data_IF_906055688962
#
_entry.id   IF_906055688962
#
_cell.length_a   1.000
_cell.length_b   1.000
_cell.length_c   1.000
_cell.angle_alpha   90.00
_cell.angle_beta   90.00
_cell.angle_gamma   90.00
#
_symmetry.space_group_name_H-M   'P 1'
#
loop_
_entity.id
_entity.type
_entity.pdbx_description
1 polymer ?
#
# COMPACT_ATOMS: atom_id res chain seq x y z
N UNK A 1 74.19 -3.21 42.43
CA UNK A 1 73.85 -1.80 43.04
C UNK A 1 72.95 -1.32 41.53
N UNK A 2 71.84 -1.69 41.60
CA UNK A 2 70.77 -1.43 40.67
C UNK A 2 70.89 0.13 39.70
N UNK A 3 70.53 0.10 38.39
CA UNK A 3 69.45 0.54 37.77
C UNK A 3 68.63 0.04 36.60
N UNK A 4 67.74 -0.15 36.57
CA UNK A 4 66.88 -0.84 35.02
C UNK A 4 66.57 0.71 34.65
N UNK A 5 65.75 0.58 33.56
CA UNK A 5 65.77 1.07 31.75
C UNK A 5 65.54 2.46 31.77
N UNK A 6 65.70 3.22 30.46
CA UNK A 6 65.44 4.47 30.02
C UNK A 6 64.38 3.57 28.81
N UNK A 7 63.23 4.23 28.66
CA UNK A 7 62.29 3.98 28.14
C UNK A 7 60.79 4.35 28.31
N UNK A 8 60.70 5.69 28.09
CA UNK A 8 58.74 6.00 27.33
C UNK A 8 58.13 6.94 27.76
N UNK A 9 57.56 7.79 27.17
CA UNK A 9 57.12 9.30 27.51
C UNK A 9 57.34 10.82 26.94
N UNK A 10 57.70 10.92 25.80
CA UNK A 10 57.97 12.61 25.16
C UNK A 10 55.88 12.66 24.86
N UNK A 11 55.94 14.16 25.03
CA UNK A 11 54.74 14.48 26.06
C UNK A 11 53.54 15.06 25.10
N UNK A 12 52.26 15.43 25.91
CA UNK A 12 51.31 15.70 25.55
C UNK A 12 51.37 17.09 24.32
N UNK A 13 50.47 16.66 23.31
CA UNK A 13 49.97 17.24 22.40
C UNK A 13 49.10 17.62 21.95
N UNK A 14 48.34 19.02 22.09
CA UNK A 14 46.89 19.69 21.87
C UNK A 14 45.97 19.25 21.20
N UNK A 15 44.69 19.40 21.97
CA UNK A 15 43.64 19.10 20.43
C UNK A 15 43.77 20.05 19.61
N UNK A 16 43.45 19.78 18.21
CA UNK A 16 42.53 20.40 16.78
C UNK A 16 41.43 20.52 17.33
N UNK A 17 41.10 21.62 16.93
CA UNK A 17 39.45 22.00 17.27
C UNK A 17 38.73 21.43 15.77
N UNK A 18 37.87 21.94 15.62
CA UNK A 18 36.87 21.39 14.17
C UNK A 18 37.27 20.25 13.27
N UNK A 19 36.41 19.19 13.91
CA UNK A 19 35.67 18.16 13.24
C UNK A 19 33.94 18.06 12.61
N UNK A 20 33.29 19.17 11.69
CA UNK A 20 32.78 18.78 11.40
C UNK A 20 31.73 17.59 11.72
N UNK A 21 30.75 17.61 12.31
CA UNK A 21 30.01 16.15 12.38
C UNK A 21 29.15 16.40 11.19
N UNK A 22 29.89 15.77 10.16
CA UNK A 22 29.21 15.64 8.91
C UNK A 22 28.20 14.21 9.48
N UNK A 23 26.62 14.59 9.17
CA UNK A 23 25.44 13.87 8.48
C UNK A 23 25.20 11.80 8.83
N UNK A 24 25.53 11.96 10.26
CA UNK A 24 24.88 10.54 10.09
C UNK A 24 23.03 10.30 10.14
N UNK A 25 23.02 10.48 9.02
CA UNK A 25 21.46 10.31 8.48
C UNK A 25 21.21 8.72 8.96
N UNK A 26 20.54 8.31 10.05
CA UNK A 26 20.07 7.17 10.13
C UNK A 26 18.71 7.04 9.33
N UNK A 27 19.20 6.87 8.06
CA UNK A 27 18.38 6.47 7.09
C UNK A 27 17.07 5.69 7.20
N UNK A 28 16.07 5.31 8.40
CA UNK A 28 15.33 3.87 8.75
C UNK A 28 14.01 5.28 9.23
N UNK A 29 14.00 6.50 8.11
CA UNK A 29 12.49 7.05 8.61
C UNK A 29 12.00 6.33 7.45
N UNK A 30 10.95 5.13 8.11
CA UNK A 30 10.04 5.67 6.99
C UNK A 30 8.72 6.70 7.53
N UNK A 31 9.26 8.10 6.67
CA UNK A 31 8.47 9.04 6.63
C UNK A 31 7.72 8.25 5.98
N UNK A 32 6.20 8.75 6.53
CA UNK A 32 5.17 8.28 5.71
C UNK A 32 4.93 9.09 3.97
N UNK A 33 5.83 9.03 2.92
CA UNK A 33 5.61 10.14 1.83
C UNK A 33 4.11 10.05 1.77
N UNK A 34 4.43 11.43 1.39
CA UNK A 34 2.67 12.22 1.04
C UNK A 34 1.63 11.29 0.25
N UNK A 35 1.04 11.21 0.84
CA UNK A 35 0.24 10.57 0.09
C UNK A 35 0.18 10.67 -1.81
N UNK A 36 0.92 9.60 -2.40
CA UNK A 36 0.91 9.87 -4.08
C UNK A 36 -0.60 10.23 -4.79
N UNK A 37 -0.50 10.35 -6.24
CA UNK A 37 -1.94 9.91 -6.74
C UNK A 37 -2.62 9.23 -6.29
N UNK A 38 -3.87 9.27 -6.47
CA UNK A 38 -5.14 8.19 -6.39
C UNK A 38 -6.30 8.48 -6.71
N UNK A 39 -7.01 7.69 -6.82
CA UNK A 39 -8.64 7.17 -7.37
C UNK A 39 -9.54 6.88 -5.91
N UNK A 40 -10.72 6.95 -5.96
CA UNK A 40 -11.41 6.51 -5.30
C UNK A 40 -12.26 5.82 -6.62
N UNK A 41 -12.79 5.05 -6.75
CA UNK A 41 -13.47 4.07 -7.68
C UNK A 41 -14.30 2.94 -6.87
N UNK A 42 -15.25 3.23 -7.52
CA UNK A 42 -16.59 2.41 -7.19
C UNK A 42 -16.35 0.97 -8.29
N UNK A 43 -16.17 -0.55 -7.04
CA UNK A 43 -15.68 -1.18 -8.30
C UNK A 43 -16.73 -2.68 -6.99
N UNK A 44 -18.23 -3.20 -8.07
CA UNK A 44 -18.62 -4.01 -7.47
C UNK A 44 -19.38 -4.10 -6.46
N UNK A 45 -19.87 -2.47 -6.25
CA UNK A 45 -21.24 -1.64 -5.35
C UNK A 45 -20.39 -1.19 -3.96
N UNK A 46 -18.89 -1.03 -3.96
CA UNK A 46 -18.17 -0.98 -3.08
C UNK A 46 -16.97 -0.12 -3.46
N UNK A 47 -16.70 0.82 -2.41
CA UNK A 47 -15.60 2.32 -2.85
C UNK A 47 -14.57 1.48 -2.47
N UNK A 48 -13.19 1.93 -3.33
CA UNK A 48 -11.57 1.75 -3.18
C UNK A 48 -10.94 2.63 -3.17
N UNK A 49 -10.12 2.83 -2.62
CA UNK A 49 -9.03 3.91 -2.41
C UNK A 49 -7.75 3.21 -3.28
N UNK A 50 -7.84 3.29 -4.48
CA UNK A 50 -6.89 2.71 -5.39
C UNK A 50 -5.30 4.00 -5.82
N UNK A 51 -4.39 3.20 -5.34
CA UNK A 51 -3.21 3.61 -5.64
C UNK A 51 -2.44 2.78 -7.20
N UNK A 52 -1.80 3.88 -7.56
CA UNK A 52 -0.93 3.24 -9.15
C UNK A 52 0.26 1.98 -8.53
N UNK A 53 0.49 1.35 -9.26
CA UNK A 53 1.05 0.07 -8.78
C UNK A 53 1.20 -0.64 -7.33
N UNK A 54 -0.64 -0.60 -6.97
CA UNK A 54 -0.64 -1.55 -6.14
C UNK A 54 -1.76 -2.35 -6.17
N UNK A 55 -1.83 -3.51 -5.18
CA UNK A 55 -2.47 -4.38 -5.40
C UNK A 55 -3.64 -4.34 -4.07
N UNK A 56 -4.23 -4.76 -5.06
CA UNK A 56 -6.37 -4.87 -4.05
C UNK A 56 -6.88 -5.69 -4.14
N UNK A 57 -7.82 -6.45 -3.00
CA UNK A 57 -8.50 -7.40 -3.43
C UNK A 57 -10.03 -7.25 -3.47
N UNK A 58 -10.57 -7.39 -4.69
CA UNK A 58 -12.06 -6.65 -4.80
C UNK A 58 -12.94 -8.30 -4.88
N UNK A 59 -14.14 -8.35 -5.10
CA UNK A 59 -14.96 -9.20 -5.08
C UNK A 59 -14.63 -9.85 -6.35
N UNK A 60 -15.32 -11.02 -6.79
CA UNK A 60 -15.12 -12.05 -7.64
C UNK A 60 -15.53 -11.00 -9.03
N UNK A 61 -14.50 -10.92 -9.75
CA UNK A 61 -14.59 -10.33 -11.36
C UNK A 61 -14.60 -12.07 -12.42
N UNK A 62 -15.44 -11.98 -13.28
CA UNK A 62 -15.40 -12.45 -14.32
C UNK A 62 -14.74 -12.40 -15.36
N UNK A 63 -13.25 -12.64 -14.93
CA UNK A 63 -12.12 -12.09 -16.06
C UNK A 63 -11.16 -13.24 -15.96
N UNK A 64 -10.44 -13.51 -16.93
CA UNK A 64 -8.95 -14.36 -17.30
C UNK A 64 -8.33 -13.86 -15.55
N UNK A 65 -7.15 -14.78 -15.59
CA UNK A 65 -5.87 -14.65 -15.34
C UNK A 65 -5.16 -13.35 -16.09
N UNK A 66 -4.67 -12.31 -15.66
CA UNK A 66 -3.53 -11.39 -16.38
C UNK A 66 -4.51 -10.73 -17.53
N UNK A 67 -5.66 -10.70 -17.49
CA UNK A 67 -6.56 -9.74 -17.76
C UNK A 67 -7.09 -8.45 -17.63
N UNK A 68 -6.77 -7.59 -18.73
CA UNK A 68 -6.94 -6.10 -18.57
C UNK A 68 -8.26 -5.55 -17.83
N UNK A 69 -8.86 -5.08 -17.12
CA UNK A 69 -10.22 -4.41 -16.68
C UNK A 69 -10.29 -3.10 -16.43
N UNK A 70 -10.89 -2.52 -16.77
CA UNK A 70 -11.10 -1.16 -17.04
C UNK A 70 -12.32 -0.63 -16.05
N UNK A 71 -12.03 0.32 -15.10
CA UNK A 71 -13.45 1.14 -14.28
C UNK A 71 -13.26 1.99 -14.47
N UNK A 72 -14.61 2.28 -15.00
CA UNK A 72 -15.20 3.90 -15.64
C UNK A 72 -16.01 4.72 -14.43
N UNK A 73 -16.25 3.80 -13.35
CA UNK A 73 -17.20 4.71 -12.39
C UNK A 73 -16.07 4.84 -11.44
N UNK A 74 -15.17 6.36 -11.43
CA UNK A 74 -14.48 7.33 -10.18
C UNK A 74 -15.28 8.11 -9.72
N UNK A 75 -15.24 8.81 -8.35
CA UNK A 75 -16.15 9.46 -7.92
C UNK A 75 -15.02 10.33 -7.28
N UNK A 76 -13.63 10.08 -7.17
CA UNK A 76 -12.37 11.18 -6.80
C UNK A 76 -11.60 11.00 -7.42
N UNK A 77 -10.57 11.91 -8.20
CA UNK A 77 -9.21 11.72 -8.72
C UNK A 77 -8.18 12.76 -7.64
N UNK A 78 -7.35 12.38 -7.43
CA UNK A 78 -6.21 13.08 -6.66
C UNK A 78 -4.94 13.18 -6.92
N UNK A 79 -4.25 14.26 -7.21
CA UNK A 79 -2.75 14.37 -8.14
C UNK A 79 -2.52 15.04 -7.01
N UNK A 80 -0.88 15.65 -7.04
CA UNK A 80 -0.08 16.14 -6.77
C UNK A 80 -0.36 17.98 -6.50
N UNK A 81 -1.29 18.21 -7.57
CA UNK A 81 -1.74 19.53 -8.20
C UNK A 81 -2.77 20.15 -7.65
N UNK A 82 -4.26 19.06 -7.28
CA UNK A 82 -5.38 19.21 -6.58
C UNK A 82 -5.99 17.86 -6.75
N UNK A 83 -7.73 18.28 -6.01
CA UNK A 83 -8.64 17.24 -6.18
C UNK A 83 -9.47 17.40 -6.57
N UNK A 84 -9.58 16.64 -7.91
CA UNK A 84 -10.81 16.75 -8.71
C UNK A 84 -12.24 15.59 -8.33
N UNK A 85 -13.19 16.36 -7.75
CA UNK A 85 -14.58 15.48 -7.18
C UNK A 85 -15.80 15.36 -8.53
N UNK A 86 -16.12 14.11 -8.46
CA UNK A 86 -17.50 13.69 -9.77
C UNK A 86 -18.36 14.72 -8.92
N UNK A 87 -19.57 14.88 -9.53
CA UNK A 87 -20.83 15.05 -9.57
C UNK A 87 -21.40 14.80 -10.90
N UNK A 88 -22.09 13.11 -10.29
CA UNK A 88 -21.55 12.03 -9.68
C UNK A 88 -20.63 11.30 -9.94
N UNK A 89 -19.88 11.31 -10.94
CA UNK A 89 -18.60 10.87 -11.67
C UNK A 89 -17.71 11.68 -11.86
N UNK A 90 -16.48 11.03 -12.14
CA UNK A 90 -15.45 12.43 -12.71
C UNK A 90 -15.41 11.65 -14.09
N UNK A 91 -15.85 13.16 -15.06
CA UNK A 91 -15.71 12.39 -16.87
C UNK A 91 -14.34 12.22 -17.34
N UNK A 92 -14.30 11.39 -18.24
CA UNK A 92 -13.14 10.77 -18.84
C UNK A 92 -12.35 10.30 -18.01
N UNK A 93 -12.32 9.97 -16.74
CA UNK A 93 -11.14 9.24 -15.65
C UNK A 93 -11.95 7.74 -16.09
N UNK A 94 -10.41 7.14 -16.25
CA UNK A 94 -10.53 5.62 -16.10
C UNK A 94 -9.36 4.57 -15.47
N UNK A 95 -9.55 3.91 -14.96
CA UNK A 95 -8.47 3.03 -13.97
C UNK A 95 -8.74 1.77 -14.58
N UNK A 96 -7.02 1.49 -15.26
CA UNK A 96 -6.85 0.08 -15.67
C UNK A 96 -6.05 -0.52 -14.85
N UNK A 97 -6.53 -1.94 -14.31
CA UNK A 97 -6.83 -2.88 -13.96
C UNK A 97 -6.07 -4.08 -14.65
N UNK A 98 -4.85 -4.73 -13.99
CA UNK A 98 -4.47 -5.84 -14.14
C UNK A 98 -5.14 -7.31 -12.97
N UNK A 99 -5.59 -8.10 -13.31
CA UNK A 99 -6.13 -9.03 -12.51
C UNK A 99 -4.88 -10.14 -12.57
N UNK A 100 -4.77 -10.33 -11.34
CA UNK A 100 -3.28 -11.58 -11.08
C UNK A 100 -3.62 -12.64 -10.76
N UNK A 101 -4.85 -12.65 -9.49
CA UNK A 101 -5.07 -14.17 -9.07
C UNK A 101 -6.51 -14.20 -9.05
N UNK A 102 -7.32 -15.15 -9.07
CA UNK A 102 -8.49 -15.66 -8.54
C UNK A 102 -8.22 -16.20 -6.89
N UNK A 103 -8.85 -15.95 -5.59
CA UNK A 103 -8.42 -16.50 -4.59
C UNK A 103 -9.71 -16.42 -3.66
N UNK A 104 -9.47 -17.29 -2.95
CA UNK A 104 -10.86 -17.78 -1.64
C UNK A 104 -10.05 -17.27 -0.37
N UNK A 105 -10.93 -15.78 -0.04
CA UNK A 105 -10.81 -15.81 1.33
C UNK A 105 -10.72 -16.44 2.58
N UNK A 106 -10.47 -15.56 3.52
CA UNK A 106 -10.19 -16.58 5.18
C UNK A 106 -11.75 -17.48 5.28
N UNK A 107 -11.84 -18.34 5.65
CA UNK A 107 -12.67 -19.01 6.31
C UNK A 107 -13.51 -18.17 7.36
N UNK A 108 -14.89 -18.26 7.20
CA UNK A 108 -15.48 -17.72 8.19
C UNK A 108 -16.42 -18.54 8.47
N UNK A 109 -16.53 -18.39 9.94
CA UNK A 109 -17.52 -19.66 10.35
C UNK A 109 -18.72 -19.28 10.81
N UNK A 110 -19.61 -19.40 10.07
CA UNK A 110 -21.34 -18.91 10.62
C UNK A 110 -21.81 -20.40 11.25
N UNK A 111 -21.72 -20.07 12.55
CA UNK A 111 -22.00 -20.95 13.58
C UNK A 111 -23.89 -20.46 13.91
N UNK A 112 -25.06 -21.40 14.08
CA UNK A 112 -26.08 -21.03 14.59
C UNK A 112 -26.45 -22.36 15.35
N UNK A 113 -26.99 -21.53 16.22
CA UNK A 113 -27.49 -22.53 17.63
C UNK A 113 -28.68 -22.30 18.03
N UNK A 114 -30.02 -22.99 18.32
CA UNK A 114 -31.62 -22.58 19.24
C UNK A 114 -31.04 -23.36 20.55
N UNK A 115 -30.95 -22.38 21.70
CA UNK A 115 -31.38 -22.55 22.84
C UNK A 115 -32.52 -23.91 23.51
N UNK A 116 -31.97 -24.73 23.93
CA UNK A 116 -33.27 -25.63 24.52
C UNK A 116 -33.88 -26.51 23.39
N UNK A 117 -33.18 -26.02 22.43
CA UNK A 117 -34.05 -26.65 21.12
C UNK A 117 -33.12 -27.92 19.71
N UNK A 118 -32.18 -28.71 21.12
CA UNK A 118 -31.38 -29.16 19.98
C UNK A 118 -30.63 -28.92 18.73
N UNK A 119 -30.72 -27.33 17.87
CA UNK A 119 -30.34 -27.66 16.88
C UNK A 119 -28.89 -26.63 16.74
N UNK A 120 -28.03 -27.40 15.99
CA UNK A 120 -27.04 -26.34 16.14
C UNK A 120 -26.66 -26.74 14.30
N UNK A 121 -26.25 -25.38 13.87
CA UNK A 121 -25.94 -25.89 12.69
C UNK A 121 -24.16 -24.85 12.29
N UNK A 122 -23.23 -25.75 11.81
CA UNK A 122 -21.76 -25.26 11.77
C UNK A 122 -21.77 -24.62 10.00
N UNK A 123 -21.81 -23.98 9.53
CA UNK A 123 -21.39 -24.01 7.72
C UNK A 123 -20.06 -22.87 8.03
N UNK A 124 -19.17 -23.55 6.62
CA UNK A 124 -18.17 -22.63 6.92
C UNK A 124 -18.27 -21.43 5.29
N UNK A 125 -18.00 -20.49 5.19
CA UNK A 125 -18.09 -19.29 4.29
C UNK A 125 -17.00 -19.02 3.62
N UNK A 126 -16.65 -19.32 2.12
CA UNK A 126 -15.37 -18.72 1.97
C UNK A 126 -15.59 -17.80 0.81
N UNK A 127 -15.56 -16.37 0.82
CA UNK A 127 -15.72 -15.73 -0.13
C UNK A 127 -14.55 -15.70 -1.34
N UNK A 128 -15.12 -15.46 -2.80
CA UNK A 128 -14.74 -15.45 -3.53
C UNK A 128 -13.78 -14.14 -4.10
N UNK A 129 -12.34 -14.11 -4.38
CA UNK A 129 -12.19 -12.42 -3.96
C UNK A 129 -11.45 -12.56 -5.42
N UNK A 130 -11.04 -11.39 -6.40
CA UNK A 130 -10.15 -11.23 -7.50
C UNK A 130 -8.92 -10.47 -6.67
N UNK A 131 -7.72 -10.51 -7.28
CA UNK A 131 -6.85 -10.02 -6.53
C UNK A 131 -6.32 -8.95 -8.09
N UNK A 132 -5.89 -7.46 -8.26
CA UNK A 132 -6.04 -6.72 -9.22
C UNK A 132 -4.79 -5.85 -8.83
N UNK A 133 -3.71 -5.89 -10.05
CA UNK A 133 -2.79 -4.74 -10.12
C UNK A 133 -3.40 -3.63 -10.46
N UNK A 134 -3.52 -2.28 -9.80
CA UNK A 134 -3.70 -0.98 -10.58
C UNK A 134 -2.21 -0.51 -11.51
N UNK A 135 -2.71 -0.82 -12.65
CA UNK A 135 -1.49 -0.57 -13.66
C UNK A 135 -1.61 1.30 -13.97
N UNK A 136 -2.55 2.27 -14.34
CA UNK A 136 -2.29 3.64 -14.37
C UNK A 136 -4.46 4.41 -14.13
N UNK A 137 -4.06 4.94 -13.73
CA UNK A 137 -5.00 6.13 -13.68
C UNK A 137 -4.87 6.81 -14.21
N UNK A 138 -5.96 7.25 -15.18
CA UNK A 138 -6.35 8.58 -16.59
C UNK A 138 -7.21 9.49 -15.99
N UNK A 139 -6.72 10.43 -16.66
CA UNK A 139 -7.88 11.33 -16.74
C UNK A 139 -8.04 12.52 -17.97
N UNK A 140 -8.88 12.40 -18.86
CA UNK A 140 -8.96 13.08 -19.87
C UNK A 140 -7.63 12.91 -20.82
N UNK A 141 -7.20 11.69 -21.13
CA UNK A 141 -5.83 10.84 -21.85
C UNK A 141 -4.87 11.14 -21.37
N UNK A 142 -4.72 11.70 -20.00
CA UNK A 142 -3.29 11.98 -19.69
C UNK A 142 -3.16 10.85 -18.13
N UNK A 143 -2.32 10.15 -18.24
CA UNK A 143 -1.66 9.15 -17.32
C UNK A 143 -1.10 10.05 -16.12
N UNK A 144 -2.14 9.56 -15.05
CA UNK A 144 -1.22 10.07 -13.29
C UNK A 144 -0.39 9.31 -13.41
N UNK A 145 0.52 8.27 -13.87
CA UNK A 145 0.98 6.86 -13.81
C UNK A 145 1.85 7.05 -12.08
#
# INVERSE_FOLDING_TARGET
MTNTPAGDGVPANELPANGSLANGTLANGISPAAPGPYAIAEASGQQFWLQPNRYYDLDRIHAEVDAIVTLDQILLVRDSSGTRLGLPHVPEATVTLKVIAHRRGPKILVYKMRPKKKTRRKNGHRQELTRVMVESITVGGQPLS
#
